data_IF_641692830550
#
_entry.id   IF_641692830550
#
_cell.length_a   1.000
_cell.length_b   1.000
_cell.length_c   1.000
_cell.angle_alpha   90.00
_cell.angle_beta   90.00
_cell.angle_gamma   90.00
#
_symmetry.space_group_name_H-M   'P 1'
#
loop_
_entity.id
_entity.type
_entity.pdbx_description
1 polymer ?
#
# COMPACT_ATOMS: atom_id res chain seq x y z
N UNK A 1 -14.39 16.07 -6.46
CA UNK A 1 -14.00 14.77 -5.26
C UNK A 1 -15.20 14.02 -4.36
N UNK A 2 -16.78 15.09 -4.06
CA UNK A 2 -18.08 14.45 -3.93
C UNK A 2 -18.33 13.11 -3.99
N UNK A 3 -17.64 12.59 -5.11
CA UNK A 3 -18.16 11.11 -5.19
C UNK A 3 -17.81 9.91 -4.44
N UNK A 4 -16.19 10.22 -3.55
CA UNK A 4 -15.21 9.65 -3.37
C UNK A 4 -15.56 9.36 -2.15
N UNK A 5 -16.26 10.03 -1.14
CA UNK A 5 -16.75 10.84 -0.09
C UNK A 5 -17.87 9.82 0.01
N UNK A 6 -18.76 9.48 -1.02
CA UNK A 6 -20.09 9.03 -0.91
C UNK A 6 -19.57 7.50 -1.23
N UNK A 7 -18.61 7.00 -1.34
CA UNK A 7 -18.25 5.84 -1.86
C UNK A 7 -18.51 5.17 -3.09
N UNK A 8 -18.81 6.21 -4.29
CA UNK A 8 -19.46 6.21 -5.59
C UNK A 8 -19.01 5.59 -6.45
N UNK A 9 -17.63 4.56 -6.41
CA UNK A 9 -16.59 4.27 -7.41
C UNK A 9 -17.55 4.09 -8.74
N UNK A 10 -18.54 3.48 -9.19
CA UNK A 10 -19.03 3.56 -10.61
C UNK A 10 -19.20 5.06 -11.19
N UNK A 11 -19.73 5.80 -10.42
CA UNK A 11 -20.49 6.96 -10.99
C UNK A 11 -18.71 8.16 -11.19
N UNK A 12 -18.20 7.80 -10.24
CA UNK A 12 -16.60 8.55 -9.84
C UNK A 12 -15.43 7.91 -11.64
N UNK A 13 -15.90 6.79 -11.59
CA UNK A 13 -14.66 5.92 -12.58
C UNK A 13 -15.20 6.10 -14.26
N UNK A 14 -16.87 6.66 -14.08
CA UNK A 14 -17.18 6.79 -16.12
C UNK A 14 -17.06 8.32 -15.94
N UNK A 15 -17.25 9.16 -14.98
CA UNK A 15 -16.56 10.82 -14.80
C UNK A 15 -14.51 10.33 -15.05
N UNK A 16 -13.79 10.13 -14.69
CA UNK A 16 -12.68 9.69 -14.11
C UNK A 16 -12.48 9.25 -16.00
N UNK A 17 -12.42 8.29 -16.38
CA UNK A 17 -12.37 7.73 -17.78
C UNK A 17 -13.13 8.17 -19.20
N UNK A 18 -13.80 9.52 -19.26
CA UNK A 18 -14.57 10.07 -19.97
C UNK A 18 -13.23 11.37 -19.87
N UNK A 19 -13.25 11.72 -18.95
CA UNK A 19 -12.53 13.31 -19.02
C UNK A 19 -10.59 12.90 -18.82
N UNK A 20 -10.32 11.91 -18.22
CA UNK A 20 -9.16 11.71 -18.02
C UNK A 20 -7.64 12.22 -19.24
N UNK A 21 -8.16 12.16 -20.43
CA UNK A 21 -7.05 12.58 -21.26
C UNK A 21 -7.32 14.17 -21.99
N UNK A 22 -8.16 14.76 -21.29
CA UNK A 22 -7.97 16.47 -21.11
C UNK A 22 -8.01 16.84 -19.97
N UNK A 23 -7.96 16.08 -18.87
CA UNK A 23 -7.35 16.78 -17.55
C UNK A 23 -5.66 17.64 -17.23
N UNK A 24 -5.83 18.47 -16.41
CA UNK A 24 -4.36 19.25 -16.31
C UNK A 24 -3.51 17.83 -15.49
N UNK A 25 -2.27 17.68 -16.46
CA UNK A 25 -0.77 16.71 -16.11
C UNK A 25 -1.05 17.36 -14.26
N UNK A 26 -0.79 18.15 -13.60
CA UNK A 26 -0.81 17.96 -12.15
C UNK A 26 -1.71 16.95 -11.31
N UNK A 27 -3.39 17.11 -12.51
CA UNK A 27 -4.31 16.44 -11.61
C UNK A 27 -4.34 14.80 -12.21
N UNK A 28 -3.92 14.81 -13.26
CA UNK A 28 -3.93 13.46 -14.18
C UNK A 28 -3.81 12.12 -12.90
N UNK A 29 -2.02 12.50 -12.10
CA UNK A 29 -1.78 11.38 -11.45
C UNK A 29 -2.46 10.83 -10.45
N UNK A 30 -3.21 12.22 -9.44
CA UNK A 30 -4.12 11.98 -8.24
C UNK A 30 -5.37 11.39 -8.83
N UNK A 31 -6.25 11.56 -9.98
CA UNK A 31 -6.98 10.97 -10.75
C UNK A 31 -7.09 9.59 -10.90
N UNK A 32 -5.86 9.37 -11.19
CA UNK A 32 -5.21 7.97 -11.55
C UNK A 32 -5.14 7.09 -10.47
N UNK A 33 -4.62 7.70 -9.61
CA UNK A 33 -4.36 7.13 -8.51
C UNK A 33 -5.39 6.50 -7.34
N UNK A 34 -6.71 7.36 -7.61
CA UNK A 34 -7.93 7.30 -7.44
C UNK A 34 -8.74 6.11 -7.81
N UNK A 35 -8.72 6.12 -9.47
CA UNK A 35 -8.94 5.21 -9.72
C UNK A 35 -8.59 3.46 -9.50
N UNK A 36 -7.02 3.65 -9.04
CA UNK A 36 -7.01 2.66 -8.56
C UNK A 36 -7.70 1.79 -7.38
N UNK A 37 -7.61 2.95 -6.34
CA UNK A 37 -8.79 2.24 -5.37
C UNK A 37 -9.84 2.08 -5.25
N UNK A 38 -10.72 2.37 -6.77
CA UNK A 38 -12.14 2.17 -6.80
C UNK A 38 -11.36 0.72 -7.55
N UNK A 39 -10.63 0.24 -8.76
CA UNK A 39 -10.10 -1.11 -9.12
C UNK A 39 -10.10 -1.68 -8.28
N UNK A 40 -9.15 -1.41 -6.90
CA UNK A 40 -9.35 -2.72 -5.63
C UNK A 40 -10.34 -2.48 -4.83
N UNK A 41 -11.36 -1.66 -4.50
CA UNK A 41 -12.71 -1.86 -4.02
C UNK A 41 -13.38 -2.90 -4.81
N UNK A 42 -13.31 -2.48 -5.85
CA UNK A 42 -14.04 -3.86 -6.92
C UNK A 42 -13.74 -5.27 -7.10
N UNK A 43 -12.73 -5.49 -6.56
CA UNK A 43 -11.79 -6.37 -6.46
C UNK A 43 -10.97 -6.58 -7.67
N UNK A 44 -11.25 -5.91 -8.72
CA UNK A 44 -10.37 -5.94 -10.27
C UNK A 44 -8.67 -5.50 -9.85
N UNK A 45 -8.22 -6.59 -9.26
CA UNK A 45 -6.96 -6.64 -9.33
C UNK A 45 -5.96 -6.43 -10.10
N UNK A 46 -6.08 -7.02 -11.63
CA UNK A 46 -5.05 -6.56 -12.59
C UNK A 46 -4.84 -5.60 -12.89
N UNK A 47 -6.50 -4.65 -13.05
CA UNK A 47 -6.73 -3.56 -13.79
C UNK A 47 -5.93 -2.45 -12.72
N UNK A 48 -6.53 -2.35 -11.51
CA UNK A 48 -5.80 -2.00 -10.21
C UNK A 48 -4.14 -2.00 -10.51
N UNK A 49 -3.15 -3.13 -11.05
CA UNK A 49 -1.68 -3.42 -11.16
C UNK A 49 -1.62 -2.84 -12.40
N UNK A 50 -1.87 -3.00 -13.29
CA UNK A 50 -2.01 -2.32 -14.46
C UNK A 50 -1.66 -0.53 -14.78
N UNK A 51 -2.52 -0.09 -13.95
CA UNK A 51 -2.95 1.46 -13.50
C UNK A 51 -1.73 2.09 -12.76
N UNK A 52 -1.31 1.20 -11.60
CA UNK A 52 -0.29 1.35 -11.12
C UNK A 52 0.95 1.59 -11.88
N UNK A 53 1.09 0.56 -12.60
CA UNK A 53 2.73 0.81 -12.95
C UNK A 53 2.71 1.41 -13.76
N UNK A 54 1.59 2.20 -14.69
CA UNK A 54 1.43 2.75 -15.58
C UNK A 54 1.82 4.11 -14.85
N UNK A 55 1.15 4.67 -13.32
CA UNK A 55 1.29 5.59 -13.26
C UNK A 55 2.73 5.33 -12.29
N UNK A 56 3.82 4.51 -12.04
CA UNK A 56 5.08 4.72 -11.58
C UNK A 56 5.93 4.63 -13.06
N UNK A 57 5.22 4.22 -14.03
CA UNK A 57 6.23 5.09 -15.86
C UNK A 57 6.10 6.09 -16.23
N UNK A 58 4.62 6.31 -15.68
CA UNK A 58 4.61 8.41 -17.07
C UNK A 58 4.26 9.36 -16.14
N UNK A 59 3.89 8.98 -14.73
CA UNK A 59 3.69 9.64 -13.54
C UNK A 59 4.20 10.24 -12.15
N UNK A 60 5.69 9.31 -12.45
CA UNK A 60 6.95 9.39 -11.58
C UNK A 60 7.33 10.36 -10.56
N UNK A 61 7.31 11.30 -11.16
CA UNK A 61 7.70 12.79 -10.10
C UNK A 61 6.58 13.56 -10.00
N UNK A 62 5.37 13.14 -10.74
CA UNK A 62 3.74 13.72 -10.34
C UNK A 62 3.41 14.14 -8.84
N UNK A 63 3.11 15.15 -8.69
CA UNK A 63 2.34 15.41 -7.12
C UNK A 63 1.11 15.96 -7.01
N UNK A 64 0.39 15.29 -6.20
CA UNK A 64 -1.07 15.80 -5.54
C UNK A 64 -1.08 16.72 -4.44
N UNK A 65 -2.72 16.74 -4.60
CA UNK A 65 -2.64 17.79 -2.84
C UNK A 65 -4.20 17.28 -2.72
N UNK A 66 -4.87 16.41 -3.51
CA UNK A 66 -6.29 15.51 -3.34
C UNK A 66 -6.52 15.23 -1.79
N UNK A 67 -5.39 14.80 -1.28
CA UNK A 67 -5.35 14.50 0.15
C UNK A 67 -5.23 15.52 1.40
N UNK A 68 -5.29 16.84 0.98
CA UNK A 68 -4.82 18.35 1.89
C UNK A 68 -3.55 18.72 2.02
N UNK A 69 -2.40 17.75 1.96
CA UNK A 69 -1.02 17.92 1.77
C UNK A 69 -0.84 17.47 0.12
N UNK A 70 0.76 18.34 -0.08
CA UNK A 70 1.42 17.91 -1.56
C UNK A 70 2.14 16.56 -1.00
N UNK A 71 1.44 15.48 -1.49
CA UNK A 71 2.28 14.50 -1.77
C UNK A 71 3.05 13.65 -3.28
N UNK A 72 3.88 12.35 -3.33
CA UNK A 72 4.69 12.51 -4.34
C UNK A 72 3.25 11.45 -4.83
N UNK A 73 2.61 11.31 -5.98
CA UNK A 73 2.05 10.20 -6.72
C UNK A 73 2.56 8.91 -6.41
N UNK A 74 4.17 8.53 -6.53
CA UNK A 74 4.54 7.53 -7.04
C UNK A 74 4.43 6.66 -5.34
N UNK A 75 4.32 7.66 -4.50
CA UNK A 75 4.56 6.90 -2.97
C UNK A 75 3.05 6.64 -2.84
N UNK A 76 2.22 7.28 -2.88
CA UNK A 76 0.24 7.16 -2.68
C UNK A 76 0.14 5.81 -3.37
N UNK A 77 0.79 5.61 -4.59
CA UNK A 77 0.30 4.24 -5.33
C UNK A 77 1.09 3.37 -5.12
N UNK A 78 2.40 3.40 -4.86
CA UNK A 78 3.21 1.99 -4.27
C UNK A 78 3.03 1.42 -3.20
N UNK A 79 2.44 2.36 -2.27
CA UNK A 79 1.99 2.06 -0.46
C UNK A 79 0.32 0.98 -0.99
N UNK A 80 -0.32 2.29 -1.62
CA UNK A 80 -1.51 1.29 -1.57
C UNK A 80 -1.53 -0.06 -2.50
N UNK A 81 -0.51 -0.34 -3.59
CA UNK A 81 -0.60 -1.12 -4.61
C UNK A 81 0.11 -2.29 -2.97
N UNK A 82 0.76 -1.93 -2.32
CA UNK A 82 1.99 -3.34 -1.48
C UNK A 82 1.23 -3.46 -0.75
N UNK A 83 0.33 -2.63 -0.16
CA UNK A 83 -1.03 -3.10 1.18
C UNK A 83 -1.93 -4.06 0.00
N UNK A 84 -2.59 -4.20 -1.12
CA UNK A 84 -3.53 -4.82 -1.93
C UNK A 84 -2.50 -5.96 -2.34
N UNK A 85 -1.43 -6.11 -2.57
CA UNK A 85 -0.56 -7.28 -2.89
C UNK A 85 -0.67 -8.04 -1.46
N UNK A 86 0.00 -7.30 -0.28
CA UNK A 86 0.25 -8.00 1.03
C UNK A 86 -1.47 -8.63 1.56
N UNK A 87 -2.58 -8.23 1.51
CA UNK A 87 -3.35 -8.74 1.97
C UNK A 87 -3.54 -10.26 0.74
N UNK A 88 -3.28 -10.27 -0.28
CA UNK A 88 -3.07 -11.17 -0.99
C UNK A 88 -2.09 -12.15 -1.57
N UNK A 89 -1.12 -12.68 -0.62
CA UNK A 89 0.42 -13.58 -0.80
C UNK A 89 0.82 -12.99 -1.89
N UNK A 90 0.85 -11.59 -2.68
CA UNK A 90 0.96 -10.99 -3.93
C UNK A 90 2.63 -10.75 -3.60
N UNK A 91 3.78 -11.70 -3.17
CA UNK A 91 5.19 -11.01 -2.61
C UNK A 91 5.96 -10.50 -3.97
N UNK A 92 5.72 -11.16 -5.04
CA UNK A 92 6.48 -10.84 -5.98
C UNK A 92 5.96 -9.64 -6.96
N UNK A 93 4.82 -9.02 -6.75
CA UNK A 93 3.83 -7.64 -7.03
C UNK A 93 4.57 -6.74 -5.95
N UNK A 94 4.84 -6.88 -4.94
CA UNK A 94 5.19 -5.80 -3.88
C UNK A 94 6.97 -5.45 -4.39
N UNK A 95 7.68 -6.98 -4.73
CA UNK A 95 8.94 -6.26 -4.95
C UNK A 95 9.43 -5.70 -6.18
N UNK A 96 8.17 -5.86 -7.22
CA UNK A 96 8.23 -5.23 -8.41
C UNK A 96 8.13 -4.10 -8.64
N UNK A 97 7.17 -3.45 -7.42
CA UNK A 97 6.84 -2.21 -7.18
C UNK A 97 8.03 -1.64 -6.31
N UNK A 98 8.58 -2.15 -5.32
CA UNK A 98 10.21 -1.98 -4.85
C UNK A 98 10.96 -1.53 -5.51
N UNK A 99 11.12 -2.20 -6.35
CA UNK A 99 11.97 -2.31 -7.76
C UNK A 99 12.10 -0.50 -8.36
N UNK A 100 10.42 -0.88 -9.01
CA UNK A 100 10.16 0.49 -9.50
C UNK A 100 10.37 1.73 -8.79
N UNK A 101 10.51 1.85 -7.54
CA UNK A 101 11.05 3.11 -6.72
C UNK A 101 12.33 2.56 -5.43
N UNK A 102 12.72 2.25 -6.27
CA UNK A 102 14.16 1.83 -5.08
C UNK A 102 14.69 3.20 -4.90
N UNK A 103 15.02 3.45 -6.10
CA UNK A 103 16.17 5.11 -6.39
C UNK A 103 15.70 6.23 -4.56
N UNK A 104 14.41 6.29 -4.45
CA UNK A 104 13.90 7.21 -4.24
C UNK A 104 12.60 6.55 -2.77
N UNK A 105 12.54 5.29 -2.83
CA UNK A 105 11.80 4.66 -1.81
C UNK A 105 12.55 4.98 0.01
N UNK A 106 14.04 5.38 -0.31
CA UNK A 106 14.33 5.56 1.81
C UNK A 106 14.15 7.04 1.66
N UNK A 107 14.03 8.05 0.49
CA UNK A 107 13.97 9.63 1.08
C UNK A 107 12.05 10.04 1.24
N UNK A 108 11.26 9.10 0.27
CA UNK A 108 10.06 9.34 0.00
C UNK A 108 9.40 8.81 1.12
N UNK A 109 8.40 9.64 1.89
CA UNK A 109 7.23 9.05 3.21
C UNK A 109 5.98 9.13 2.91
N UNK A 110 5.78 8.52 3.18
CA UNK A 110 4.00 8.33 3.11
C UNK A 110 3.81 8.87 4.09
N UNK A 111 2.72 9.49 4.18
CA UNK A 111 1.87 11.00 5.14
C UNK A 111 0.40 9.64 5.81
N UNK A 112 0.37 9.27 6.90
CA UNK A 112 -0.21 8.64 7.36
C UNK A 112 -1.67 9.37 8.21
N UNK A 113 -2.78 9.81 7.57
CA UNK A 113 -3.74 10.46 8.40
C UNK A 113 -4.59 9.47 8.58
N UNK A 114 -5.31 10.03 10.20
CA UNK A 114 -6.64 9.68 10.91
C UNK A 114 -7.97 9.31 9.79
N UNK A 115 -9.18 9.20 10.67
CA UNK A 115 -10.39 8.93 9.93
C UNK A 115 -11.16 10.49 9.85
N UNK A 116 -10.03 11.52 10.69
CA UNK A 116 -10.47 12.65 10.37
C UNK A 116 -9.72 13.50 9.36
N UNK A 117 -8.92 13.07 8.76
CA UNK A 117 -7.67 13.45 7.69
C UNK A 117 -6.66 14.21 8.43
N UNK A 118 -6.69 14.21 10.08
CA UNK A 118 -5.75 14.84 10.41
C UNK A 118 -4.29 13.58 10.33
N UNK A 119 -3.23 14.38 9.93
CA UNK A 119 -1.42 13.95 9.89
C UNK A 119 -1.42 13.25 11.05
N UNK A 120 -0.83 12.16 11.50
CA UNK A 120 -0.57 11.34 12.77
C UNK A 120 0.92 10.84 12.37
N UNK A 121 1.55 10.59 11.31
CA UNK A 121 2.15 10.50 10.99
C UNK A 121 2.97 10.50 8.93
N UNK A 122 4.51 10.63 9.41
CA UNK A 122 4.93 10.76 8.34
C UNK A 122 5.99 9.23 7.94
N UNK A 123 5.68 8.05 7.90
CA UNK A 123 6.84 6.67 7.47
C UNK A 123 7.44 6.66 6.04
N UNK A 124 8.76 6.50 6.39
CA UNK A 124 9.39 6.00 5.16
C UNK A 124 8.99 5.15 4.14
N UNK A 125 8.90 5.46 2.80
CA UNK A 125 8.33 4.40 1.91
C UNK A 125 8.82 3.03 1.92
N UNK A 126 10.18 2.70 1.90
CA UNK A 126 10.61 1.43 2.27
C UNK A 126 10.05 0.96 3.27
N UNK A 127 10.15 1.42 4.71
CA UNK A 127 9.65 0.15 5.54
C UNK A 127 8.12 -0.13 5.23
N UNK A 128 7.16 0.78 4.85
CA UNK A 128 6.35 0.66 4.32
C UNK A 128 5.83 -0.52 3.45
N UNK A 129 6.65 -0.71 2.50
CA UNK A 129 6.70 -1.78 1.11
C UNK A 129 7.19 -2.91 1.87
N UNK A 130 8.16 -2.99 2.77
CA UNK A 130 8.78 -3.85 3.59
C UNK A 130 8.14 -4.91 4.80
N UNK A 131 7.16 -3.88 5.01
CA UNK A 131 6.03 -4.36 5.67
C UNK A 131 5.31 -5.17 5.08
N UNK A 132 5.14 -4.67 3.69
CA UNK A 132 3.58 -5.34 3.03
C UNK A 132 4.35 -6.47 2.18
N UNK A 133 5.45 -6.36 2.09
CA UNK A 133 6.46 -7.57 1.92
C UNK A 133 6.33 -8.90 2.29
N UNK A 134 6.22 -8.17 3.79
CA UNK A 134 6.32 -9.11 5.19
C UNK A 134 4.64 -9.81 5.30
N UNK A 135 3.82 -9.16 4.73
CA UNK A 135 2.60 -9.48 4.77
C UNK A 135 2.38 -10.23 4.04
N UNK A 136 2.67 -10.31 2.49
CA UNK A 136 2.73 -10.77 1.52
C UNK A 136 3.41 -12.49 1.47
N UNK A 137 4.23 -12.57 2.25
CA UNK A 137 4.94 -13.86 2.01
C UNK A 137 4.35 -14.55 3.60
N UNK A 138 3.50 -13.33 4.26
CA UNK A 138 2.85 -14.69 5.75
C UNK A 138 1.41 -14.82 5.00
N UNK A 139 0.75 -14.21 4.19
CA UNK A 139 -0.19 -14.38 3.63
C UNK A 139 0.03 -15.32 2.30
N UNK A 140 1.02 -16.34 1.89
CA UNK A 140 1.36 -17.35 0.85
C UNK A 140 2.04 -18.59 1.59
N UNK A 141 2.57 -18.70 2.96
CA UNK A 141 2.71 -19.89 3.65
C UNK A 141 4.14 -19.87 3.39
N UNK A 142 4.94 -18.68 3.32
CA UNK A 142 5.98 -18.23 3.34
C UNK A 142 6.54 -17.24 4.50
N UNK A 143 6.49 -18.11 5.93
CA UNK A 143 6.59 -17.98 6.96
C UNK A 143 8.45 -17.26 7.31
N UNK A 144 9.18 -18.09 6.98
CA UNK A 144 10.95 -17.72 7.22
C UNK A 144 10.96 -16.51 6.54
N UNK A 145 10.61 -16.25 5.57
CA UNK A 145 10.95 -14.50 4.46
C UNK A 145 10.09 -13.88 5.24
N UNK A 146 8.79 -14.43 5.81
CA UNK A 146 8.32 -12.87 6.31
C UNK A 146 8.93 -12.48 7.72
N UNK A 147 9.42 -13.68 8.98
CA UNK A 147 9.84 -12.87 10.22
C UNK A 147 11.04 -12.72 9.66
N UNK A 148 11.76 -13.06 8.76
CA UNK A 148 13.27 -12.14 8.07
C UNK A 148 13.19 -10.93 7.97
N UNK A 149 12.08 -10.69 7.31
CA UNK A 149 12.14 -8.83 7.13
C UNK A 149 11.16 -8.69 7.93
N UNK A 150 10.70 -9.07 9.30
CA UNK A 150 10.22 -8.58 10.33
C UNK A 150 11.35 -8.00 11.18
N UNK A 151 12.26 -9.28 11.13
CA UNK A 151 13.61 -8.60 12.21
C UNK A 151 14.11 -7.74 11.68
N UNK A 152 14.17 -7.21 10.39
CA UNK A 152 14.77 -5.91 10.31
C UNK A 152 13.68 -4.68 10.47
N UNK A 153 12.63 -4.52 10.53
CA UNK A 153 12.23 -3.93 10.90
C UNK A 153 11.29 -3.68 12.52
N UNK A 154 12.19 -4.57 12.99
CA UNK A 154 11.76 -4.34 14.80
C UNK A 154 12.11 -3.16 15.28
N UNK A 155 13.27 -2.58 14.63
CA UNK A 155 13.93 -1.27 15.14
C UNK A 155 13.29 0.01 14.28
N UNK A 156 12.75 -0.19 13.13
CA UNK A 156 11.74 0.94 12.21
C UNK A 156 10.49 1.85 12.81
N UNK A 157 10.36 2.67 13.08
CA UNK A 157 9.43 3.78 13.68
C UNK A 157 8.39 4.43 12.56
N UNK A 158 7.06 4.99 12.54
CA UNK A 158 6.57 5.84 12.33
C UNK A 158 4.86 4.84 12.51
N UNK A 159 3.91 5.32 11.79
CA UNK A 159 2.54 4.91 11.73
C UNK A 159 2.16 3.89 10.50
N UNK A 160 1.40 2.98 10.13
CA UNK A 160 0.73 2.46 8.94
C UNK A 160 -0.40 2.35 9.04
N UNK A 161 -1.22 1.89 7.63
CA UNK A 161 -2.36 1.99 7.87
C UNK A 161 -2.34 -0.03 7.57
N UNK A 162 -2.95 -0.57 8.57
CA UNK A 162 -3.28 -2.33 8.49
C UNK A 162 -4.87 -2.23 8.76
N UNK A 163 -5.37 -3.02 7.53
CA UNK A 163 -6.90 -3.66 7.95
C UNK A 163 -7.74 -2.08 8.80
N UNK A 164 -7.31 -1.29 7.63
CA UNK A 164 -8.47 0.04 8.08
C UNK A 164 -8.38 0.67 9.46
N UNK A 165 -7.03 0.20 10.09
CA UNK A 165 -6.86 0.75 11.43
C UNK A 165 -5.13 1.30 11.36
N UNK A 166 -4.99 2.42 12.36
CA UNK A 166 -3.72 3.25 12.33
C UNK A 166 -3.03 2.73 13.41
N UNK A 167 -1.40 2.00 13.10
CA UNK A 167 -1.24 1.16 14.12
C UNK A 167 0.62 1.46 14.03
N UNK A 168 1.17 1.64 15.16
CA UNK A 168 2.38 2.20 15.14
C UNK A 168 3.12 0.73 14.58
N UNK A 169 4.58 0.92 13.25
CA UNK A 169 4.95 0.04 12.78
C UNK A 169 5.19 -0.79 13.71
N UNK A 170 6.10 -0.52 14.27
CA UNK A 170 6.88 -1.45 16.10
C UNK A 170 5.96 -2.42 16.35
N UNK A 171 4.25 -1.99 16.38
CA UNK A 171 3.00 -2.70 17.24
C UNK A 171 2.66 -3.82 16.05
N UNK A 172 3.04 -3.03 14.62
CA UNK A 172 2.00 -4.13 13.87
C UNK A 172 3.24 -5.18 13.69
N UNK A 173 4.52 -5.12 13.60
CA UNK A 173 5.95 -5.99 13.43
C UNK A 173 5.42 -7.07 14.69
N UNK A 174 5.35 -6.28 15.70
CA UNK A 174 5.44 -7.38 16.59
C UNK A 174 3.93 -7.96 16.88
N UNK A 175 2.94 -7.79 16.23
CA UNK A 175 1.49 -8.40 16.16
C UNK A 175 1.89 -9.59 15.32
N UNK A 176 2.43 -9.15 13.59
CA UNK A 176 2.65 -9.70 12.96
C UNK A 176 3.48 -11.09 13.21
N UNK A 177 4.62 -10.29 13.76
CA UNK A 177 5.62 -11.82 14.34
C UNK A 177 4.95 -12.97 15.32
N UNK A 178 4.23 -12.61 15.93
CA UNK A 178 3.30 -13.36 17.01
C UNK A 178 2.59 -13.87 16.67
N UNK A 179 1.51 -13.47 15.57
CA UNK A 179 0.73 -14.47 14.70
C UNK A 179 1.24 -15.46 13.57
N UNK A 180 2.41 -15.18 13.43
CA UNK A 180 3.41 -16.11 12.55
C UNK A 180 3.92 -17.48 13.25
N UNK A 181 4.68 -17.13 14.15
CA UNK A 181 4.68 -17.94 15.49
C UNK A 181 3.92 -18.63 15.95
N UNK A 182 2.75 -18.54 16.41
CA UNK A 182 1.60 -18.60 17.04
C UNK A 182 1.02 -20.22 16.03
N UNK A 183 0.65 -19.28 14.89
CA UNK A 183 0.44 -20.50 13.75
C UNK A 183 1.28 -21.70 13.38
N UNK A 184 2.64 -21.42 13.41
CA UNK A 184 3.85 -22.76 13.20
C UNK A 184 3.56 -23.15 14.66
N UNK A 185 3.55 -22.86 15.76
CA UNK A 185 3.07 -24.25 16.97
C UNK A 185 2.12 -25.11 16.80
N UNK A 186 0.78 -24.17 16.58
CA UNK A 186 -0.32 -25.42 15.98
C UNK A 186 0.29 -25.74 14.99
N UNK A 187 0.64 -25.96 14.10
CA UNK A 187 0.84 -27.00 13.30
C UNK A 187 1.94 -28.11 13.81
N UNK A 188 2.98 -27.32 14.51
CA UNK A 188 3.63 -28.50 15.09
C UNK A 188 3.09 -29.53 15.90
N UNK A 189 2.39 -28.96 16.69
CA UNK A 189 1.11 -29.80 17.83
C UNK A 189 0.59 -30.87 17.23
N UNK A 190 0.18 -30.18 15.84
CA UNK A 190 -1.09 -31.54 15.03
C UNK A 190 -0.13 -32.37 13.98
N UNK A 191 0.78 -32.18 13.72
CA UNK A 191 1.90 -33.33 13.01
C UNK A 191 2.50 -34.04 14.12
N UNK A 192 2.96 -33.60 15.21
CA UNK A 192 3.76 -34.62 16.36
C UNK A 192 3.06 -35.06 17.55
N UNK A 193 1.71 -35.09 17.78
CA UNK A 193 1.00 -35.75 18.80
C UNK A 193 -0.46 -36.42 17.98
#
# INVERSE_FOLDING_TARGET
MQYLEDGDCGRFMAVAKRDLDGMDEAEKGGVMYLMCRCYFKDGDYDKGKALIMDILKTRYDAVTDLLGDREKVRTLAAALFAGEAGKRGKAEDVKEVQAAVDKDSTLDRLLVRDSEGTLVSRTKLSYVLRFHEAQAYKNSDRAEQALSILKELSFSSGKIMVDGKIEGLREAVDSMTAEITATAMVWFKRLFV
#
